data_IF_891527223455
#
_entry.id   IF_891527223455
#
_cell.length_a   1.000
_cell.length_b   1.000
_cell.length_c   1.000
_cell.angle_alpha   90.00
_cell.angle_beta   90.00
_cell.angle_gamma   90.00
#
_symmetry.space_group_name_H-M   'P 1'
#
loop_
_entity.id
_entity.type
_entity.pdbx_description
1 polymer ?
#
# COMPACT_ATOMS: atom_id res chain seq x y z
N UNK A 1 12.06 -5.71 -20.59
CA UNK A 1 11.89 -5.71 -18.69
C UNK A 1 11.58 -4.46 -18.16
N UNK A 2 10.44 -3.71 -18.59
CA UNK A 2 10.91 -1.37 -18.87
C UNK A 2 10.81 -1.18 -17.36
N UNK A 3 11.89 -1.18 -16.75
CA UNK A 3 12.07 -0.95 -15.54
C UNK A 3 11.76 0.80 -14.68
N UNK A 4 10.62 1.02 -15.34
CA UNK A 4 10.00 2.50 -14.91
C UNK A 4 9.75 2.41 -13.10
N UNK A 5 10.79 2.40 -12.23
CA UNK A 5 10.25 2.91 -11.09
C UNK A 5 9.70 4.34 -10.64
N UNK A 6 8.44 4.23 -11.27
CA UNK A 6 7.43 5.41 -10.98
C UNK A 6 6.65 5.56 -10.03
N UNK A 7 7.17 4.33 -9.31
CA UNK A 7 6.44 4.38 -7.62
C UNK A 7 6.96 3.37 -6.45
N UNK A 8 7.06 3.50 -5.06
CA UNK A 8 7.17 2.53 -4.13
C UNK A 8 6.37 1.99 -3.98
N UNK A 9 6.41 0.75 -3.77
CA UNK A 9 5.30 0.27 -3.31
C UNK A 9 5.62 -1.03 -2.30
N UNK A 10 4.54 -0.65 -1.56
CA UNK A 10 4.06 -1.38 0.15
C UNK A 10 3.08 -2.18 -0.21
N UNK A 11 3.44 -3.20 0.63
CA UNK A 11 3.08 -4.35 1.24
C UNK A 11 2.49 -4.15 2.80
N UNK A 12 1.22 -3.46 2.88
CA UNK A 12 0.80 -2.88 4.48
C UNK A 12 0.10 -4.52 5.34
N UNK A 13 0.07 -4.70 6.17
CA UNK A 13 -0.42 -5.29 7.58
C UNK A 13 -1.83 -4.01 8.03
N UNK A 14 -2.27 -3.79 7.00
CA UNK A 14 -3.64 -2.67 7.45
C UNK A 14 -5.17 -3.28 6.80
N UNK A 15 -6.19 -3.81 7.63
CA UNK A 15 -7.10 -3.72 7.11
C UNK A 15 -8.00 -3.07 5.69
N UNK A 16 -7.40 -3.74 4.33
CA UNK A 16 -7.98 -3.22 3.24
C UNK A 16 -9.50 -2.22 3.52
N UNK A 17 -10.46 -3.09 3.99
CA UNK A 17 -11.72 -2.25 4.70
C UNK A 17 -11.69 -1.27 5.34
N UNK A 18 -10.26 -0.87 6.08
CA UNK A 18 -10.30 0.38 6.93
C UNK A 18 -9.95 1.88 6.04
N UNK A 19 -9.71 1.46 4.70
CA UNK A 19 -9.09 2.71 4.01
C UNK A 19 -9.91 2.59 2.36
N UNK A 20 -10.24 4.05 1.71
CA UNK A 20 -11.28 4.07 0.72
C UNK A 20 -10.37 3.27 -0.36
N UNK A 21 -10.19 2.40 -1.51
CA UNK A 21 -9.27 2.37 -2.29
C UNK A 21 -9.69 3.27 -3.36
N UNK A 22 -8.28 4.10 -3.91
CA UNK A 22 -8.20 4.75 -4.82
C UNK A 22 -7.29 4.11 -6.13
N UNK A 23 -8.02 4.16 -7.18
CA UNK A 23 -7.08 3.71 -8.59
C UNK A 23 -5.68 3.92 -8.40
N UNK A 24 -4.82 3.41 -8.42
CA UNK A 24 -2.96 3.68 -8.66
C UNK A 24 -2.48 4.08 -7.82
N UNK A 25 -3.18 4.34 -6.16
CA UNK A 25 -2.88 4.61 -5.13
C UNK A 25 -3.17 3.44 -3.93
N UNK A 26 -4.15 2.88 -3.62
CA UNK A 26 -4.45 2.18 -2.95
C UNK A 26 -5.16 0.54 -3.86
N UNK A 27 -4.39 -0.95 -3.08
CA UNK A 27 -4.97 -2.00 -3.89
C UNK A 27 -5.73 -2.38 -2.90
N UNK A 28 -6.58 -3.45 -2.88
CA UNK A 28 -6.81 -4.66 -2.02
C UNK A 28 -5.96 -5.89 -2.91
N UNK A 29 -4.87 -6.60 -1.99
CA UNK A 29 -4.36 -7.72 -2.78
C UNK A 29 -4.78 -8.92 -2.42
N UNK A 30 -6.26 -9.13 -1.62
CA UNK A 30 -6.13 -10.53 -1.07
C UNK A 30 -6.91 -11.20 -2.34
N UNK A 31 -6.25 -12.65 -1.42
CA UNK A 31 -6.68 -13.62 -2.75
C UNK A 31 -6.19 -13.91 -4.51
N UNK A 32 -5.39 -12.68 -4.85
CA UNK A 32 -4.80 -12.45 -5.63
C UNK A 32 -3.41 -12.80 -6.51
N UNK A 33 -2.46 -12.96 -4.85
CA UNK A 33 -1.16 -13.50 -4.80
C UNK A 33 -0.03 -12.34 -4.58
N UNK A 34 0.60 -11.92 -3.89
CA UNK A 34 1.45 -10.83 -3.60
C UNK A 34 2.44 -11.15 -2.97
N UNK A 35 3.59 -10.74 -3.28
CA UNK A 35 4.93 -10.63 -2.54
C UNK A 35 4.84 -9.80 -1.03
N UNK A 36 4.30 -10.71 -0.11
CA UNK A 36 4.37 -9.77 1.31
C UNK A 36 3.26 -10.54 2.13
N UNK A 37 3.20 -9.96 3.50
CA UNK A 37 2.62 -10.39 4.41
C UNK A 37 1.12 -9.54 4.58
N UNK A 38 1.46 -8.36 3.85
CA UNK A 38 -0.08 -7.29 4.44
C UNK A 38 -1.08 -7.71 3.44
N UNK A 39 -2.09 -6.73 3.80
CA UNK A 39 -3.18 -7.52 2.36
C UNK A 39 -3.49 -5.88 1.72
N UNK A 40 -2.82 -4.85 1.96
CA UNK A 40 -3.49 -3.83 1.42
C UNK A 40 -1.94 -2.82 0.27
N UNK A 41 -2.25 -3.33 -0.76
CA UNK A 41 -0.88 -2.65 -1.75
C UNK A 41 -0.94 -0.68 -1.42
N UNK A 42 -0.06 -0.41 -1.15
CA UNK A 42 0.09 1.33 -1.31
C UNK A 42 1.11 1.62 -2.55
N UNK A 43 0.70 2.71 -3.31
CA UNK A 43 1.88 3.09 -4.36
C UNK A 43 2.56 4.58 -3.90
N UNK A 44 3.17 4.78 -3.71
CA UNK A 44 3.67 6.25 -3.24
C UNK A 44 4.72 6.98 -4.66
N UNK A 45 4.03 7.85 -5.68
CA UNK A 45 4.50 8.46 -6.30
C UNK A 45 5.08 9.95 -6.59
N UNK A 46 4.79 9.85 -4.94
CA UNK A 46 4.80 11.87 -4.47
C UNK A 46 5.47 11.82 -2.98
N UNK A 47 5.49 13.29 -2.81
CA UNK A 47 5.60 13.41 -1.26
C UNK A 47 4.35 13.70 -0.55
N UNK A 48 3.44 13.78 -1.54
CA UNK A 48 2.15 13.82 -0.81
C UNK A 48 1.23 12.43 -0.80
N UNK A 49 1.61 11.54 -1.34
CA UNK A 49 1.36 10.08 -1.43
C UNK A 49 2.24 9.69 -0.12
N UNK A 50 3.42 9.94 0.19
CA UNK A 50 4.31 9.47 1.33
C UNK A 50 3.43 9.90 2.84
N UNK A 51 2.82 11.42 2.58
CA UNK A 51 1.93 12.13 3.71
C UNK A 51 0.84 11.31 4.04
N UNK A 52 0.12 10.99 2.57
CA UNK A 52 -0.97 10.53 2.88
C UNK A 52 -1.02 9.11 3.54
N UNK A 53 0.08 8.57 3.04
CA UNK A 53 0.07 6.62 3.78
C UNK A 53 0.81 6.78 4.81
N UNK A 54 1.06 7.61 5.88
CA UNK A 54 1.20 7.65 7.42
C UNK A 54 0.46 6.69 8.31
N UNK A 55 -0.61 6.93 8.13
CA UNK A 55 -1.56 6.64 8.73
C UNK A 55 -1.50 4.96 8.39
N UNK A 56 -1.97 4.40 7.11
CA UNK A 56 -1.50 3.03 6.95
C UNK A 56 -0.31 2.17 7.61
N UNK A 57 0.64 3.12 7.15
CA UNK A 57 2.12 2.65 7.91
C UNK A 57 2.19 2.10 9.19
N UNK A 58 1.70 3.68 10.23
CA UNK A 58 1.67 3.72 11.90
C UNK A 58 0.56 2.19 12.19
N UNK A 59 -0.46 1.77 11.24
CA UNK A 59 -1.72 1.11 11.93
C UNK A 59 -0.92 -0.37 11.16
N UNK A 60 -0.33 -0.52 9.89
CA UNK A 60 0.83 -1.51 10.02
C UNK A 60 2.01 -2.10 10.75
N UNK A 61 2.41 -0.75 11.43
CA UNK A 61 3.23 -0.87 12.44
C UNK A 61 2.37 -1.32 14.31
N UNK A 62 1.53 -1.02 14.22
CA UNK A 62 0.78 -1.55 15.49
C UNK A 62 0.00 -2.71 15.50
N UNK A 63 -0.61 -3.38 14.11
CA UNK A 63 -0.61 -5.06 14.65
C UNK A 63 0.51 -5.92 14.43
N UNK A 64 1.70 -5.50 14.05
CA UNK A 64 3.05 -6.53 13.80
C UNK A 64 3.40 -6.45 15.72
#
# INVERSE_FOLDING_TARGET
MNTRRDAIVMYLEAGPDEFELVDGFRRDVRGIGHHGTGDLEVRLRSGTDLERAGEMIRRSYEVA
#
